data_IF_348351249674
#
_entry.id   IF_348351249674
#
_cell.length_a   1.000
_cell.length_b   1.000
_cell.length_c   1.000
_cell.angle_alpha   90.00
_cell.angle_beta   90.00
_cell.angle_gamma   90.00
#
_symmetry.space_group_name_H-M   'P 1'
#
loop_
_entity.id
_entity.type
_entity.pdbx_description
1 polymer ?
#
# COMPACT_ATOMS: atom_id res chain seq x y z
N UNK A 1 -27.49 4.68 -5.84
CA UNK A 1 -27.50 3.03 -5.16
C UNK A 1 -27.10 2.27 -6.36
N UNK A 2 -26.19 2.06 -6.80
CA UNK A 2 -26.04 1.22 -8.20
C UNK A 2 -25.54 -0.35 -7.63
N UNK A 3 -26.21 -1.54 -7.95
CA UNK A 3 -26.26 -2.83 -7.51
C UNK A 3 -24.86 -3.32 -7.97
N UNK A 4 -24.13 -3.74 -6.96
CA UNK A 4 -22.88 -4.97 -7.56
C UNK A 4 -23.62 -6.12 -6.85
N UNK A 5 -23.55 -6.87 -7.97
CA UNK A 5 -23.96 -8.55 -8.31
C UNK A 5 -23.07 -8.71 -7.05
N UNK A 6 -23.23 -9.73 -5.94
CA UNK A 6 -22.45 -10.63 -4.99
C UNK A 6 -21.94 -11.83 -5.79
N UNK A 7 -21.13 -11.41 -6.63
CA UNK A 7 -20.07 -12.48 -6.63
C UNK A 7 -18.88 -12.25 -5.41
N UNK A 8 -18.42 -12.74 -4.46
CA UNK A 8 -17.62 -12.46 -3.01
C UNK A 8 -16.30 -13.25 -3.41
N UNK A 9 -15.55 -12.20 -4.70
CA UNK A 9 -14.45 -12.64 -5.36
C UNK A 9 -13.78 -11.32 -4.22
N UNK A 10 -13.10 -11.60 -3.21
CA UNK A 10 -12.05 -11.29 -2.35
C UNK A 10 -11.24 -9.76 -2.92
N UNK A 11 -11.66 -9.06 -2.74
CA UNK A 11 -11.54 -7.61 -3.64
C UNK A 11 -9.99 -7.01 -2.66
N UNK A 12 -8.90 -7.35 -3.53
CA UNK A 12 -7.39 -6.92 -3.01
C UNK A 12 -7.55 -5.36 -3.65
N UNK A 13 -7.24 -4.82 -3.07
CA UNK A 13 -7.20 -3.22 -3.73
C UNK A 13 -5.33 -2.89 -2.56
N UNK A 14 -4.87 -2.40 -3.96
CA UNK A 14 -3.67 -2.23 -4.07
C UNK A 14 -3.29 -0.27 -3.16
N UNK A 15 -2.48 -0.42 -2.23
CA UNK A 15 -2.42 1.33 -1.72
C UNK A 15 -0.80 1.56 -2.78
N UNK A 16 -0.46 2.79 -3.40
CA UNK A 16 0.37 2.96 -3.62
C UNK A 16 0.22 5.01 -3.71
N UNK A 17 1.20 5.50 -4.20
CA UNK A 17 2.09 6.81 -4.10
C UNK A 17 1.89 7.68 -3.16
N UNK A 18 2.45 6.86 -2.44
CA UNK A 18 2.60 7.27 -0.82
C UNK A 18 3.64 8.28 -1.02
N UNK A 19 3.98 9.33 -0.91
CA UNK A 19 5.17 10.18 -0.64
C UNK A 19 5.32 10.88 0.01
N UNK A 20 6.27 11.20 0.82
CA UNK A 20 6.72 12.46 1.76
C UNK A 20 7.74 13.63 1.28
N UNK A 21 7.91 14.43 0.98
CA UNK A 21 8.83 15.66 0.72
C UNK A 21 10.17 15.48 1.83
N UNK A 22 11.14 15.78 1.34
CA UNK A 22 12.57 15.57 2.05
C UNK A 22 12.67 16.06 3.21
N UNK A 23 11.97 17.39 3.42
CA UNK A 23 12.18 18.12 4.15
C UNK A 23 10.99 18.26 5.35
N UNK A 24 9.95 17.37 5.11
CA UNK A 24 8.64 17.27 6.27
C UNK A 24 8.66 15.18 6.39
N UNK A 25 10.37 14.39 6.25
CA UNK A 25 10.28 13.43 6.70
C UNK A 25 10.89 13.40 8.31
N UNK A 26 10.03 11.83 9.26
CA UNK A 26 10.16 12.41 10.57
C UNK A 26 9.01 12.63 11.20
N UNK A 27 7.96 13.05 10.21
CA UNK A 27 7.02 14.20 11.11
C UNK A 27 5.40 12.97 11.20
N UNK A 28 5.41 11.77 10.38
CA UNK A 28 4.64 11.15 10.55
C UNK A 28 3.74 10.96 9.68
N UNK A 29 3.58 12.11 8.64
CA UNK A 29 2.78 12.20 7.76
C UNK A 29 2.14 10.93 6.45
N UNK A 30 3.41 10.05 6.28
CA UNK A 30 3.41 8.88 5.21
C UNK A 30 2.11 8.08 6.50
N UNK A 31 2.41 7.66 7.48
CA UNK A 31 1.47 6.90 7.97
C UNK A 31 -0.06 7.25 8.28
N UNK A 32 -0.12 8.95 8.25
CA UNK A 32 -1.19 9.35 8.13
C UNK A 32 -2.00 8.89 6.71
N UNK A 33 -1.13 9.51 5.58
CA UNK A 33 -1.82 9.05 4.60
C UNK A 33 -2.16 7.39 4.13
N UNK A 34 -1.08 6.77 4.84
CA UNK A 34 -1.62 5.45 4.64
C UNK A 34 -2.45 4.85 5.35
N UNK A 35 -2.87 5.11 6.66
CA UNK A 35 -4.12 4.91 7.44
C UNK A 35 -5.54 5.21 6.96
N UNK A 36 -5.42 6.33 6.31
CA UNK A 36 -6.72 7.20 5.55
C UNK A 36 -6.79 6.18 4.09
N UNK A 37 -5.90 5.84 3.57
CA UNK A 37 -6.45 4.82 2.47
C UNK A 37 -7.00 3.67 2.83
N UNK A 38 -6.08 3.10 3.74
CA UNK A 38 -6.24 1.62 4.20
C UNK A 38 -7.79 1.82 4.53
N UNK A 39 -8.25 2.40 5.99
CA UNK A 39 -9.61 2.63 5.93
C UNK A 39 -10.47 3.09 4.65
N UNK A 40 -10.13 3.55 3.98
CA UNK A 40 -11.26 3.61 2.52
C UNK A 40 -11.30 2.37 2.02
N UNK A 41 -10.68 1.11 1.96
CA UNK A 41 -10.11 0.24 1.22
C UNK A 41 -10.94 -0.89 2.28
N UNK A 42 -10.99 -0.71 3.58
CA UNK A 42 -11.54 -1.55 4.31
C UNK A 42 -13.11 -0.97 4.07
N UNK A 43 -13.28 -0.09 4.04
CA UNK A 43 -14.76 1.01 3.96
C UNK A 43 -15.54 0.18 2.83
N UNK A 44 -14.74 -0.09 1.61
CA UNK A 44 -15.21 -0.79 0.77
C UNK A 44 -15.36 -2.29 0.84
N UNK A 45 -15.41 -3.21 1.93
CA UNK A 45 -14.74 -4.54 1.71
C UNK A 45 -13.74 -5.34 1.02
N UNK A 46 -13.06 -4.43 0.58
CA UNK A 46 -11.45 -4.75 0.39
C UNK A 46 -10.62 -4.90 1.15
N UNK A 47 -9.24 -5.84 0.86
CA UNK A 47 -8.43 -6.45 1.62
C UNK A 47 -6.68 -5.65 0.87
N UNK A 48 -6.56 -4.31 1.40
CA UNK A 48 -5.63 -3.22 0.96
C UNK A 48 -3.74 -4.28 1.14
N UNK A 49 -3.29 -3.70 0.22
CA UNK A 49 -1.95 -4.46 0.35
C UNK A 49 -0.86 -3.55 -0.41
N UNK A 50 0.05 -3.51 -0.44
CA UNK A 50 1.35 -2.64 -0.94
C UNK A 50 2.37 -3.65 -1.23
N UNK A 51 3.10 -3.58 -1.99
CA UNK A 51 4.71 -3.84 -2.29
C UNK A 51 6.01 -2.68 -1.69
N UNK A 52 6.92 -3.21 -1.05
CA UNK A 52 8.05 -2.55 -1.16
C UNK A 52 9.20 -3.46 -1.19
N UNK A 53 10.42 -2.59 -1.72
CA UNK A 53 11.95 -2.95 -1.63
C UNK A 53 11.81 -3.95 -0.39
N UNK A 54 12.58 -4.96 -0.52
CA UNK A 54 13.26 -5.56 1.00
C UNK A 54 14.17 -4.93 1.50
N UNK A 55 14.58 -3.92 0.86
CA UNK A 55 16.02 -2.88 1.52
C UNK A 55 15.31 -1.45 2.31
N UNK A 56 14.36 -1.29 2.10
CA UNK A 56 13.37 0.25 2.45
C UNK A 56 13.06 -0.22 3.86
N UNK A 57 13.71 -0.19 4.82
CA UNK A 57 13.43 -0.52 6.14
C UNK A 57 12.70 0.36 6.76
N UNK A 58 13.00 2.32 6.12
CA UNK A 58 12.33 2.97 6.35
C UNK A 58 10.56 3.47 6.36
N UNK A 59 10.22 2.49 5.43
CA UNK A 59 8.52 2.04 4.25
C UNK A 59 8.06 1.35 5.43
N UNK A 60 9.28 0.01 5.80
CA UNK A 60 8.80 -0.98 6.33
C UNK A 60 7.84 -1.11 7.51
N UNK A 61 9.13 -0.31 8.30
CA UNK A 61 8.33 0.23 9.43
C UNK A 61 7.62 1.20 9.56
N UNK A 62 7.36 1.46 8.57
CA UNK A 62 5.95 3.03 8.78
C UNK A 62 4.74 1.97 8.28
N UNK A 63 4.98 0.58 7.54
CA UNK A 63 3.79 -0.06 7.31
C UNK A 63 3.42 -1.19 7.96
N UNK A 64 4.13 -1.45 9.09
CA UNK A 64 3.52 -2.40 10.56
C UNK A 64 3.53 -0.77 11.56
N UNK A 65 3.30 -0.18 11.58
CA UNK A 65 2.97 0.72 12.27
C UNK A 65 1.32 0.76 12.03
N UNK A 66 1.45 0.69 10.57
CA UNK A 66 -0.01 1.19 10.44
C UNK A 66 -1.36 -0.14 10.28
N UNK A 67 -0.31 -1.32 10.80
CA UNK A 67 -1.02 -2.59 10.95
C UNK A 67 -0.91 -3.69 9.70
N UNK A 68 -0.14 -3.11 8.69
CA UNK A 68 0.39 -4.09 7.62
C UNK A 68 1.47 -4.93 8.16
N UNK A 69 1.29 -6.45 8.04
CA UNK A 69 2.35 -7.13 7.29
C UNK A 69 3.11 -8.07 6.11
N UNK A 70 4.26 -8.63 6.46
CA UNK A 70 4.58 -8.99 5.50
C UNK A 70 4.22 -10.32 4.70
N UNK A 71 3.75 -10.19 3.41
CA UNK A 71 3.32 -11.72 3.14
C UNK A 71 3.73 -13.13 2.64
N UNK A 72 4.82 -12.03 1.83
CA UNK A 72 5.94 -12.91 1.34
C UNK A 72 6.90 -12.41 0.20
N UNK A 73 7.98 -12.77 0.22
CA UNK A 73 9.13 -12.10 -0.94
C UNK A 73 8.19 -12.18 -2.63
N UNK A 74 8.66 -10.97 -3.65
CA UNK A 74 8.25 -11.09 -4.57
C UNK A 74 9.09 -10.43 -5.54
N UNK A 75 9.31 -10.95 -6.99
CA UNK A 75 10.29 -10.55 -8.02
C UNK A 75 10.12 -9.74 -8.55
N UNK A 76 10.38 -8.24 -8.70
CA UNK A 76 10.35 -7.20 -9.54
C UNK A 76 11.42 -6.87 -10.56
N UNK A 77 11.08 -6.64 -11.84
CA UNK A 77 12.28 -6.63 -12.99
C UNK A 77 11.58 -5.20 -13.53
N UNK A 78 12.82 -4.46 -13.79
CA UNK A 78 12.96 -3.47 -15.01
C UNK A 78 13.73 -3.87 -16.20
N UNK A 79 12.81 -3.33 -17.35
CA UNK A 79 13.09 -4.16 -18.33
C UNK A 79 14.06 -2.47 -19.21
N UNK A 80 14.82 -2.50 -19.53
CA UNK A 80 15.48 -1.61 -20.08
C UNK A 80 15.31 -1.82 -21.73
N UNK A 81 14.21 -1.24 -22.39
CA UNK A 81 14.25 -1.15 -23.93
C UNK A 81 14.77 -0.43 -24.40
N UNK A 82 15.91 -0.61 -24.83
CA UNK A 82 17.13 0.05 -25.86
C UNK A 82 16.45 0.36 -27.01
N UNK A 83 16.02 1.83 -27.76
CA UNK A 83 15.45 1.73 -28.94
C UNK A 83 16.55 1.04 -29.89
#
# INVERSE_FOLDING_TARGET
MYGRAAHAAIALCRVNAVCTHPDYLGRGYAGILLTEQIKRVINTNGIPFLHVLADNHAAIRVYERVGLKARGPMLGYVLNIKK
#
